data_IF_175125879396
#
_entry.id   IF_175125879396
#
_cell.length_a   1.000
_cell.length_b   1.000
_cell.length_c   1.000
_cell.angle_alpha   90.00
_cell.angle_beta   90.00
_cell.angle_gamma   90.00
#
_symmetry.space_group_name_H-M   'P 1'
#
loop_
_entity.id
_entity.type
_entity.pdbx_description
1 polymer ?
#
# COMPACT_ATOMS: atom_id res chain seq x y z
N UNK A 1 -5.83 -17.82 0.07
CA UNK A 1 -6.44 -16.56 0.33
C UNK A 1 -6.18 -15.17 1.10
N UNK A 2 -6.75 -13.88 0.78
CA UNK A 2 -6.20 -12.99 1.42
C UNK A 2 -5.63 -13.03 2.24
N UNK A 3 -5.56 -14.32 3.75
CA UNK A 3 -5.33 -14.43 5.04
C UNK A 3 -3.50 -14.69 4.52
N UNK A 4 -3.27 -15.42 3.62
CA UNK A 4 -1.75 -15.92 3.15
C UNK A 4 -1.30 -14.62 2.08
N UNK A 5 -1.34 -13.38 2.24
CA UNK A 5 -0.28 -12.17 2.07
C UNK A 5 0.34 -12.12 2.88
N UNK A 6 1.80 -12.35 3.16
CA UNK A 6 2.37 -11.61 3.44
C UNK A 6 3.02 -10.77 3.24
N UNK A 7 3.24 -9.30 3.50
CA UNK A 7 4.25 -8.21 2.77
C UNK A 7 5.69 -8.36 3.68
N UNK A 8 6.52 -8.26 3.01
CA UNK A 8 8.07 -8.52 3.49
C UNK A 8 8.53 -6.80 4.31
N UNK A 9 7.78 -6.09 4.02
CA UNK A 9 7.72 -4.90 4.45
C UNK A 9 7.83 -5.08 6.06
N UNK A 10 9.10 -4.77 7.12
CA UNK A 10 8.68 -4.59 8.72
C UNK A 10 8.16 -2.93 8.77
N UNK A 11 8.27 -2.05 7.80
CA UNK A 11 7.91 -0.66 8.05
C UNK A 11 6.72 -0.09 7.57
N UNK A 12 5.96 -0.88 7.10
CA UNK A 12 4.34 -0.83 6.84
C UNK A 12 3.46 -1.93 7.55
N UNK A 13 2.72 -1.14 8.14
CA UNK A 13 1.29 -2.30 8.83
C UNK A 13 0.52 -2.01 7.71
N UNK A 14 -0.10 -3.34 7.79
CA UNK A 14 -1.19 -4.02 7.19
C UNK A 14 -2.57 -4.62 8.05
N UNK A 15 -3.53 -4.60 7.14
CA UNK A 15 -5.01 -5.12 7.68
C UNK A 15 -5.84 -5.41 7.06
N UNK A 16 -6.21 -6.83 7.07
CA UNK A 16 -6.65 -7.71 6.10
C UNK A 16 -8.30 -8.21 6.53
N UNK A 17 -9.35 -7.86 5.70
CA UNK A 17 -10.49 -8.42 6.31
C UNK A 17 -11.76 -8.78 4.63
N UNK A 18 -11.98 -10.24 4.95
CA UNK A 18 -12.49 -10.94 3.40
C UNK A 18 -11.37 -10.55 2.69
N UNK A 19 -11.94 -9.39 1.58
CA UNK A 19 -11.44 -9.39 0.48
C UNK A 19 -10.34 -8.19 0.14
N UNK A 20 -10.79 -7.62 1.53
CA UNK A 20 -10.61 -6.13 1.13
C UNK A 20 -8.69 -6.11 2.18
N UNK A 21 -7.67 -4.89 1.79
CA UNK A 21 -6.41 -5.07 2.33
C UNK A 21 -6.00 -3.92 2.21
N UNK A 22 -5.64 -3.19 3.41
CA UNK A 22 -5.38 -2.10 3.97
C UNK A 22 -3.84 -2.12 4.12
N UNK A 23 -3.15 -0.89 3.88
CA UNK A 23 -1.61 -0.89 4.03
C UNK A 23 -1.32 0.45 4.22
N UNK A 24 -0.78 0.72 5.55
CA UNK A 24 -0.03 2.18 6.01
C UNK A 24 1.24 2.14 6.32
N UNK A 25 2.10 3.08 5.64
CA UNK A 25 3.35 3.77 6.96
C UNK A 25 3.39 4.89 7.11
N UNK A 26 4.12 5.07 7.94
CA UNK A 26 4.81 6.57 8.80
C UNK A 26 5.66 6.58 8.70
N UNK A 27 5.74 8.04 7.76
CA UNK A 27 7.21 8.49 7.04
C UNK A 27 7.69 9.45 8.45
N UNK A 28 8.84 9.85 8.19
CA UNK A 28 9.38 11.02 8.63
C UNK A 28 9.69 11.90 7.98
N UNK A 29 9.71 13.86 8.33
CA UNK A 29 10.39 14.46 7.32
C UNK A 29 11.91 13.29 6.86
N UNK A 30 11.78 13.88 5.47
CA UNK A 30 12.77 12.89 4.46
C UNK A 30 13.23 11.61 3.97
N UNK A 31 11.68 10.96 4.77
CA UNK A 31 11.93 9.60 4.50
C UNK A 31 11.12 9.23 3.05
N UNK A 32 12.01 8.32 2.77
CA UNK A 32 11.37 7.70 1.38
C UNK A 32 9.89 6.89 1.78
N UNK A 33 8.75 6.70 1.04
CA UNK A 33 7.97 5.93 0.77
C UNK A 33 8.21 4.84 0.27
N UNK A 34 7.94 3.67 1.25
CA UNK A 34 8.29 2.42 0.79
C UNK A 34 7.06 1.51 -0.52
N UNK A 35 5.54 2.25 0.37
CA UNK A 35 3.94 2.06 0.07
C UNK A 35 3.73 1.60 -2.03
N UNK A 36 4.73 2.23 -2.70
CA UNK A 36 4.43 1.79 -3.99
C UNK A 36 5.04 0.23 -3.75
N UNK A 37 6.48 -0.18 -3.15
CA UNK A 37 6.93 -1.27 -3.66
C UNK A 37 6.18 -2.57 -2.60
N UNK A 38 5.59 -1.89 -1.53
CA UNK A 38 4.82 -3.11 -0.82
C UNK A 38 3.16 -3.26 -1.85
N UNK A 39 2.68 -2.22 -2.58
CA UNK A 39 1.18 -2.28 -3.22
C UNK A 39 1.96 -3.07 -4.23
N UNK A 40 2.98 -2.94 -5.44
CA UNK A 40 3.65 -3.98 -6.17
C UNK A 40 3.72 -5.04 -5.61
N UNK A 41 4.11 -5.38 -4.62
CA UNK A 41 4.46 -6.93 -4.14
C UNK A 41 2.83 -7.60 -4.09
N UNK A 42 2.18 -6.80 -3.38
CA UNK A 42 0.16 -7.17 -3.29
C UNK A 42 -0.17 -7.16 -4.80
N UNK A 43 -0.14 -6.65 -6.11
CA UNK A 43 -0.67 -7.15 -6.98
C UNK A 43 0.24 -8.16 -7.77
N UNK A 44 1.50 -8.40 -8.13
CA UNK A 44 2.10 -9.93 -8.10
C UNK A 44 1.68 -10.69 -7.11
N UNK A 45 1.24 -10.81 -6.10
CA UNK A 45 0.71 -11.93 -5.09
C UNK A 45 -0.37 -11.68 -6.12
N UNK A 46 -1.23 -11.19 -5.71
CA UNK A 46 -2.42 -11.21 -6.29
C UNK A 46 -2.69 -12.21 -7.97
N UNK A 47 -1.55 -11.73 -8.86
CA UNK A 47 -1.87 -12.58 -10.23
C UNK A 47 -1.10 -13.99 -9.77
N UNK A 48 -0.50 -13.94 -9.26
CA UNK A 48 0.49 -15.24 -8.52
C UNK A 48 -0.87 -16.36 -8.07
N UNK A 49 -1.80 -15.87 -7.49
CA UNK A 49 -2.75 -16.76 -6.54
C UNK A 49 -4.20 -16.38 -7.58
N UNK A 50 -4.40 -15.84 -9.05
CA UNK A 50 -5.32 -15.73 -9.85
C UNK A 50 -6.56 -14.78 -9.21
N UNK A 51 -5.97 -13.73 -8.17
CA UNK A 51 -6.50 -12.71 -8.33
C UNK A 51 -6.20 -11.15 -9.17
N UNK A 52 -6.94 -10.26 -8.67
CA UNK A 52 -6.51 -8.53 -9.54
C UNK A 52 -7.14 -8.24 -8.52
N UNK A 53 -6.32 -6.51 -8.24
CA UNK A 53 -6.64 -5.73 -7.98
C UNK A 53 -7.59 -5.23 -8.44
N UNK A 54 -8.79 -4.55 -7.62
CA UNK A 54 -10.01 -3.85 -8.54
C UNK A 54 -9.34 -2.14 -8.36
N UNK A 55 -8.66 -1.36 -9.09
CA UNK A 55 -8.37 0.10 -9.14
C UNK A 55 -9.31 0.83 -9.24
N UNK A 56 -10.06 0.64 -9.55
CA UNK A 56 -11.74 1.94 -9.25
C UNK A 56 -11.93 1.86 -7.60
N UNK A 57 -12.05 0.85 -7.01
CA UNK A 57 -12.44 0.59 -5.91
C UNK A 57 -10.97 0.95 -4.74
N UNK A 58 -9.78 0.47 -5.46
CA UNK A 58 -8.66 0.82 -4.31
C UNK A 58 -8.55 2.42 -3.95
N UNK A 59 -8.25 2.76 -3.23
CA UNK A 59 -7.91 4.38 -2.97
C UNK A 59 -6.67 5.13 -1.73
N UNK A 60 -5.89 5.79 -2.46
CA UNK A 60 -4.84 5.97 -1.36
C UNK A 60 -5.48 7.46 -0.36
N UNK A 61 -4.84 7.53 0.84
CA UNK A 61 -5.20 8.53 1.78
C UNK A 61 -3.90 8.99 1.87
N UNK A 62 -3.33 10.41 2.05
CA UNK A 62 -1.92 10.98 2.52
C UNK A 62 -2.67 11.98 3.38
N UNK A 63 -2.56 11.73 5.24
CA UNK A 63 -2.18 12.65 6.18
C UNK A 63 -1.33 12.79 6.59
N UNK A 64 -1.07 14.03 6.23
CA UNK A 64 0.16 15.19 6.57
C UNK A 64 0.22 16.51 7.62
N UNK A 65 1.03 16.64 8.27
CA UNK A 65 1.17 17.50 9.53
C UNK A 65 2.05 18.64 8.88
N UNK A 66 2.61 18.49 7.90
CA UNK A 66 3.71 19.29 7.31
C UNK A 66 3.02 20.31 6.91
N UNK A 67 3.42 22.04 7.35
CA UNK A 67 2.67 23.22 6.13
C UNK A 67 3.17 23.47 4.76
N UNK A 68 3.64 22.66 4.08
CA UNK A 68 4.69 22.46 2.59
C UNK A 68 4.34 21.02 2.22
N UNK A 69 4.58 21.24 0.89
CA UNK A 69 4.17 20.10 0.02
C UNK A 69 5.04 19.12 0.56
N UNK A 70 4.58 18.02 0.95
CA UNK A 70 5.50 16.66 1.94
C UNK A 70 6.04 15.78 0.74
N UNK A 71 6.12 16.19 -1.03
CA UNK A 71 6.90 15.56 -1.63
C UNK A 71 6.41 13.84 -1.57
N UNK A 72 5.66 13.43 -1.49
CA UNK A 72 5.20 12.12 -1.11
C UNK A 72 4.68 11.77 -2.44
N UNK A 73 5.08 10.63 -3.51
CA UNK A 73 4.54 10.41 -4.72
C UNK A 73 2.98 9.63 -4.46
N UNK A 74 2.39 10.13 -5.58
CA UNK A 74 1.25 9.03 -5.53
C UNK A 74 0.88 7.61 -6.11
N UNK A 75 0.48 6.75 -5.19
CA UNK A 75 0.36 6.02 -5.69
C UNK A 75 -0.27 5.37 -6.98
N UNK A 76 0.67 4.81 -8.13
CA UNK A 76 0.01 3.64 -8.92
C UNK A 76 -0.72 3.00 -9.11
N UNK A 77 -1.88 2.74 -9.05
CA UNK A 77 -3.05 1.56 -8.67
C UNK A 77 -3.92 1.44 -10.17
N UNK A 78 -3.41 -0.16 -10.82
CA UNK A 78 -3.83 -0.63 -11.86
C UNK A 78 -5.21 -1.57 -11.96
#
# INVERSE_FOLDING_TARGET
MINDLELASSSTDHWKYVDDVTISESLKKNEVSVLQSDLNTIERWTVNNNMKLNGKKCKEMIVSFVRSENGIPRLLID
#
